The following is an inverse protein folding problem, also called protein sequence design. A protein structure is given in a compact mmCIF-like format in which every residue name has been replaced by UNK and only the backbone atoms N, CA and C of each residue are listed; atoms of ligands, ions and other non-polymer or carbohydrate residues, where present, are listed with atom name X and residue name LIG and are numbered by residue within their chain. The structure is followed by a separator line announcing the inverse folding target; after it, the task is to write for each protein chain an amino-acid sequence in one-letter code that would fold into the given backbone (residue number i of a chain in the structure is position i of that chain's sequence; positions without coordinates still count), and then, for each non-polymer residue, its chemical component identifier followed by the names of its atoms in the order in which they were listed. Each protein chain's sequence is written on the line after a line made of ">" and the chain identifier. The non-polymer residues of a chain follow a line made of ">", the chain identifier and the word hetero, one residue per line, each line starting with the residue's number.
data_IF_032740932327
#
_entry.id   IF_032740932327
#
_cell.length_a   1.000
_cell.length_b   1.000
_cell.length_c   1.000
_cell.angle_alpha   90.00
_cell.angle_beta   90.00
_cell.angle_gamma   90.00
#
_symmetry.space_group_name_H-M   'P 1'
#
loop_
_entity.id
_entity.type
_entity.pdbx_description
1 polymer ?
#
# COMPACT_ATOMS: atom_id res chain seq x y z
N UNK A 1 10.29 -3.35 16.63
CA UNK A 1 11.89 -3.57 16.41
C UNK A 1 12.26 -4.44 15.00
N UNK A 2 11.19 -5.34 14.95
CA UNK A 2 12.05 -6.24 13.56
C UNK A 2 12.19 -5.26 12.19
N UNK A 3 10.90 -4.49 11.82
CA UNK A 3 11.54 -3.33 10.75
C UNK A 3 12.63 -2.66 10.83
N UNK A 4 12.79 -2.04 12.13
CA UNK A 4 14.20 -1.42 12.23
C UNK A 4 15.49 -2.30 11.98
N UNK A 5 15.49 -3.32 12.71
CA UNK A 5 16.70 -4.01 12.24
C UNK A 5 16.52 -4.76 11.15
N UNK A 6 15.73 -4.98 10.20
CA UNK A 6 15.60 -5.03 8.44
C UNK A 6 15.97 -4.06 7.98
N UNK A 7 16.13 -2.86 7.89
CA UNK A 7 16.92 -1.77 7.30
C UNK A 7 18.16 -1.41 7.64
N UNK A 8 18.55 -1.49 9.63
CA UNK A 8 19.77 -1.18 9.88
C UNK A 8 19.74 -1.94 10.98
N UNK A 9 20.72 -2.80 11.39
CA UNK A 9 21.05 -3.73 12.59
C UNK A 9 21.89 -2.51 13.40
N UNK A 10 22.71 -2.06 13.34
CA UNK A 10 23.34 -0.67 13.60
C UNK A 10 22.11 0.18 14.19
N UNK A 11 21.35 0.64 13.82
CA UNK A 11 20.54 1.87 13.94
C UNK A 11 19.54 1.05 14.95
N UNK A 12 19.28 0.16 15.03
CA UNK A 12 18.65 -0.65 16.04
C UNK A 12 19.28 -0.93 17.40
N UNK A 13 20.74 -1.69 17.30
CA UNK A 13 21.23 -1.26 18.40
C UNK A 13 21.90 0.13 19.22
N UNK A 14 21.63 1.33 18.54
CA UNK A 14 22.17 2.25 18.87
C UNK A 14 20.74 3.34 19.34
N UNK A 15 19.72 2.90 19.02
CA UNK A 15 18.45 3.39 18.92
C UNK A 15 18.24 3.23 21.30
N UNK A 16 17.80 4.79 21.94
CA UNK A 16 17.89 4.76 23.03
C UNK A 16 16.17 4.18 23.40
N UNK A 17 16.51 3.39 24.36
CA UNK A 17 14.49 2.86 24.77
C UNK A 17 13.71 3.86 24.66
N UNK A 18 13.47 5.48 25.09
CA UNK A 18 12.92 5.79 25.29
C UNK A 18 12.17 6.67 23.71
N UNK A 19 13.50 6.56 22.88
CA UNK A 19 12.89 6.46 21.08
C UNK A 19 12.30 5.30 21.08
N UNK A 20 12.86 4.36 20.78
CA UNK A 20 11.70 3.00 20.74
C UNK A 20 10.81 3.35 21.02
N UNK A 21 10.17 3.37 22.42
CA UNK A 21 9.02 3.67 23.23
C UNK A 21 8.30 4.85 22.46
N UNK A 22 9.34 6.24 21.89
CA UNK A 22 7.69 7.11 21.48
C UNK A 22 7.75 6.64 20.50
N UNK A 23 8.53 5.98 19.35
CA UNK A 23 8.42 5.67 17.92
C UNK A 23 6.94 4.30 17.87
N UNK A 24 7.29 3.49 19.37
CA UNK A 24 6.01 2.42 19.04
C UNK A 24 4.82 2.89 19.28
N UNK A 25 4.57 3.87 20.08
CA UNK A 25 3.50 4.95 20.58
C UNK A 25 2.39 5.88 19.33
N UNK A 26 4.06 6.39 18.77
CA UNK A 26 3.18 7.75 17.53
C UNK A 26 2.74 6.49 16.44
N UNK A 27 3.03 5.06 16.14
CA UNK A 27 2.92 4.38 15.35
C UNK A 27 2.08 3.14 15.62
N UNK A 28 1.21 3.31 17.10
CA UNK A 28 -0.15 2.69 17.46
C UNK A 28 0.32 1.01 17.43
N UNK A 29 1.45 0.40 17.64
CA UNK A 29 2.26 -0.31 17.55
C UNK A 29 1.35 -1.95 17.94
N UNK A 30 0.82 -1.00 19.50
CA UNK A 30 0.01 -2.21 20.54
C UNK A 30 -1.38 -2.18 19.62
N UNK A 31 -1.70 -1.50 19.01
CA UNK A 31 -3.20 -1.53 18.24
C UNK A 31 -3.14 -2.06 17.11
N UNK A 32 -2.40 -2.00 16.14
CA UNK A 32 -1.70 -2.73 14.90
C UNK A 32 -1.70 -4.21 15.21
N UNK A 33 -0.99 -4.34 16.57
CA UNK A 33 -0.52 -5.71 16.62
C UNK A 33 -1.63 -6.81 17.06
N UNK A 34 -2.95 -6.13 17.68
CA UNK A 34 -4.21 -5.71 18.12
C UNK A 34 -4.96 -6.45 17.18
N UNK A 35 -4.87 -5.56 16.13
CA UNK A 35 -5.54 -6.05 15.17
C UNK A 35 -5.29 -7.03 14.19
N UNK A 36 -4.12 -7.65 14.05
CA UNK A 36 -3.47 -8.50 13.00
C UNK A 36 -3.39 -9.71 14.11
N UNK A 37 -3.59 -9.83 15.48
CA UNK A 37 -3.93 -10.94 15.90
C UNK A 37 -4.99 -11.42 16.15
N UNK A 38 -6.21 -10.24 16.54
CA UNK A 38 -7.62 -10.60 15.67
C UNK A 38 -7.95 -11.40 14.57
N UNK A 39 -6.99 -11.06 13.53
CA UNK A 39 -6.94 -11.04 12.15
C UNK A 39 -6.55 -12.37 11.92
N UNK A 40 -6.15 -13.06 12.22
CA UNK A 40 -5.41 -14.19 12.28
C UNK A 40 -5.88 -15.44 10.96
N UNK A 41 -5.29 -15.63 10.13
CA UNK A 41 -5.68 -16.45 9.02
C UNK A 41 -6.67 -15.60 8.19
N UNK A 42 -6.94 -14.43 7.97
CA UNK A 42 -7.82 -13.32 7.48
C UNK A 42 -6.26 -12.86 6.29
N UNK A 43 -6.63 -12.64 4.97
CA UNK A 43 -5.64 -12.54 3.89
C UNK A 43 -5.97 -11.42 2.95
N UNK A 44 -5.13 -10.46 1.91
CA UNK A 44 -5.69 -10.37 1.08
C UNK A 44 -6.76 -9.24 0.65
N UNK A 45 -7.56 -8.97 0.46
CA UNK A 45 -9.08 -8.09 -0.02
C UNK A 45 -9.47 -7.92 1.67
N UNK A 46 -9.93 -9.60 2.47
CA UNK A 46 -10.45 -9.70 3.06
C UNK A 46 -9.97 -9.55 4.02
N UNK A 47 -8.62 -9.19 4.29
CA UNK A 47 -7.92 -8.93 5.32
C UNK A 47 -8.29 -7.37 5.25
N UNK A 48 -7.73 -6.63 4.41
CA UNK A 48 -8.53 -4.92 4.39
C UNK A 48 -9.60 -5.21 4.73
N UNK A 49 -10.41 -5.49 4.24
CA UNK A 49 -12.05 -5.14 4.57
C UNK A 49 -12.12 -5.73 6.34
N UNK A 50 -11.82 -6.52 6.65
CA UNK A 50 -11.73 -7.02 8.25
C UNK A 50 -10.74 -5.65 9.37
N UNK A 51 -10.01 -5.20 8.80
CA UNK A 51 -9.48 -4.04 9.38
C UNK A 51 -10.66 -2.80 9.14
N UNK A 52 -11.03 -2.16 7.95
CA UNK A 52 -11.85 -1.27 7.96
C UNK A 52 -13.39 -1.35 8.76
N UNK A 53 -13.88 -3.13 8.90
CA UNK A 53 -14.97 -2.87 9.82
C UNK A 53 -14.38 -2.87 11.32
N UNK A 54 -13.49 -3.27 11.92
CA UNK A 54 -12.84 -3.31 13.10
C UNK A 54 -12.81 -1.93 13.53
N UNK A 55 -11.52 -1.47 12.83
CA UNK A 55 -12.22 0.21 12.81
C UNK A 55 -12.96 1.25 13.01
N UNK A 56 -14.14 0.43 12.15
CA UNK A 56 -15.70 1.06 11.61
C UNK A 56 -15.67 2.52 10.92
N UNK A 57 -14.96 1.82 10.26
CA UNK A 57 -14.31 2.82 8.68
C UNK A 57 -15.73 2.64 7.96
N UNK A 58 -16.35 4.38 7.31
CA UNK A 58 -17.45 4.01 6.65
C UNK A 58 -17.06 4.91 5.80
N UNK A 59 -16.75 4.97 4.63
CA UNK A 59 -16.93 5.63 3.01
C UNK A 59 -17.98 5.37 1.91
N UNK A 60 -17.55 6.39 1.11
CA UNK A 60 -18.59 6.66 0.66
C UNK A 60 -17.98 6.89 -0.97
N UNK A 61 -18.11 6.02 -2.15
CA UNK A 61 -17.83 6.00 -3.36
C UNK A 61 -18.57 7.09 -4.47
N UNK A 62 -18.48 7.91 -5.08
CA UNK A 62 -18.81 8.49 -6.11
C UNK A 62 -18.41 8.47 -7.67
N UNK A 63 -18.93 7.95 -8.56
CA UNK A 63 -18.41 7.89 -9.55
C UNK A 63 -18.47 9.04 -10.98
N UNK A 64 -18.16 8.92 -11.48
CA UNK A 64 -18.91 9.70 -12.72
C UNK A 64 -18.80 8.47 -14.04
N UNK A 65 -18.28 7.31 -13.88
CA UNK A 65 -17.78 6.93 -14.60
C UNK A 65 -18.06 5.32 -14.22
N UNK A 66 -18.55 4.45 -15.02
CA UNK A 66 -18.64 2.59 -14.91
C UNK A 66 -18.03 2.42 -15.17
N UNK A 67 -16.75 1.44 -14.65
CA UNK A 67 -15.92 0.25 -14.88
C UNK A 67 -16.63 -0.68 -15.53
N UNK A 68 -15.25 -1.64 -16.94
CA UNK A 68 -15.98 -2.72 -17.29
C UNK A 68 -15.00 -3.47 -16.40
N UNK A 69 -15.60 -4.40 -15.68
CA UNK A 69 -14.93 -5.43 -15.11
C UNK A 69 -14.03 -6.66 -15.94
N UNK A 70 -14.29 -6.08 -16.99
CA UNK A 70 -13.52 -7.36 -18.16
C UNK A 70 -11.96 -6.28 -18.35
N UNK A 71 -11.70 -5.23 -18.05
CA UNK A 71 -10.59 -4.06 -18.78
C UNK A 71 -9.78 -4.58 -17.34
N UNK A 72 -8.42 -3.96 -17.87
CA UNK A 72 -7.30 -3.91 -16.63
C UNK A 72 -7.33 -2.58 -16.20
N UNK A 73 -6.75 -1.94 -15.47
CA UNK A 73 -7.04 -0.69 -14.95
C UNK A 73 -5.09 -0.53 -14.23
N UNK A 74 -4.95 0.65 -14.22
CA UNK A 74 -3.97 1.05 -12.85
C UNK A 74 -5.04 2.33 -12.16
N UNK A 75 -5.27 1.95 -11.29
CA UNK A 75 -5.86 2.79 -10.28
C UNK A 75 -5.07 3.79 -9.38
N UNK A 76 -4.84 5.23 -9.48
CA UNK A 76 -3.94 6.32 -8.96
C UNK A 76 -4.65 6.70 -8.01
N UNK A 77 -4.26 7.45 -6.77
CA UNK A 77 -4.76 7.78 -5.72
C UNK A 77 -3.83 8.80 -5.20
N UNK A 78 -4.05 10.13 -4.51
CA UNK A 78 -3.50 10.56 -3.60
C UNK A 78 -2.82 9.89 -2.57
N UNK A 79 -2.86 10.21 -1.24
CA UNK A 79 -2.56 9.42 -0.28
C UNK A 79 -2.56 10.32 1.25
N UNK A 80 -3.80 11.20 1.26
CA UNK A 80 -3.57 11.70 2.87
C UNK A 80 -4.11 11.46 3.92
N UNK A 81 -4.60 9.80 4.25
CA UNK A 81 -5.01 9.03 5.23
C UNK A 81 -3.70 7.84 5.87
N UNK A 82 -2.86 8.00 4.68
CA UNK A 82 -1.60 6.60 5.24
C UNK A 82 -2.51 5.50 4.85
N UNK A 83 -2.09 4.52 6.27
CA UNK A 83 -2.84 3.13 5.86
C UNK A 83 -3.92 3.48 5.96
N UNK A 84 -5.10 3.74 5.95
CA UNK A 84 -5.94 3.50 5.57
C UNK A 84 -6.83 4.04 4.40
N UNK A 85 -5.98 4.71 3.37
CA UNK A 85 -6.52 4.89 1.92
C UNK A 85 -5.66 3.11 1.41
N UNK A 86 -4.94 3.17 1.73
CA UNK A 86 -4.53 1.77 1.12
C UNK A 86 -5.46 0.85 1.67
N UNK A 87 -6.42 0.45 2.74
CA UNK A 87 -7.17 0.08 2.83
C UNK A 87 -8.31 -0.12 2.38
N UNK A 88 -8.98 0.63 1.84
CA UNK A 88 -10.11 1.32 1.64
C UNK A 88 -10.04 1.26 -0.46
N UNK A 89 -8.97 1.07 -0.93
CA UNK A 89 -8.47 0.96 -2.34
C UNK A 89 -8.52 -0.56 -2.81
N UNK A 90 -7.75 -1.60 -1.52
CA UNK A 90 -7.72 -2.41 -1.78
C UNK A 90 -9.08 -3.57 -1.39
N UNK A 91 -9.80 -2.89 -0.41
CA UNK A 91 -11.06 -3.25 -0.50
C UNK A 91 -12.34 -3.37 -2.01
N UNK A 92 -12.50 -1.94 -1.90
CA UNK A 92 -13.19 -1.61 -2.65
C UNK A 92 -13.35 -2.19 -4.18
N UNK A 93 -11.86 -1.97 -5.01
CA UNK A 93 -11.41 -2.68 -6.41
C UNK A 93 -11.42 -4.05 -5.82
N UNK A 94 -10.90 -4.23 -4.81
CA UNK A 94 -10.53 -6.05 -4.42
C UNK A 94 -12.18 -6.76 -4.80
N UNK A 95 -13.23 -6.19 -4.08
CA UNK A 95 -14.86 -6.26 -4.02
C UNK A 95 -14.69 -6.63 -5.58
N UNK A 96 -15.09 -5.27 -5.88
CA UNK A 96 -15.09 -5.24 -7.79
C UNK A 96 -14.47 -5.93 -8.64
N UNK A 97 -13.12 -6.30 -8.81
CA UNK A 97 -12.59 -6.99 -9.58
C UNK A 97 -12.37 -9.02 -9.13
N UNK A 98 -13.06 -9.41 -8.16
CA UNK A 98 -13.00 -10.86 -8.09
C UNK A 98 -11.84 -11.06 -7.00
N UNK A 99 -11.22 -9.96 -6.38
CA UNK A 99 -9.74 -10.31 -5.37
C UNK A 99 -8.88 -10.07 -6.53
N UNK A 100 -8.55 -9.35 -7.59
CA UNK A 100 -7.51 -9.70 -8.57
C UNK A 100 -6.66 -7.95 -8.56
N UNK A 101 -6.80 -7.53 -7.09
CA UNK A 101 -5.47 -6.57 -7.43
C UNK A 101 -4.17 -6.37 -6.77
N UNK A 102 -3.37 -6.17 -7.20
CA UNK A 102 -1.91 -5.92 -6.60
C UNK A 102 -1.63 -3.98 -6.69
N UNK A 103 -1.13 -3.88 -5.33
CA UNK A 103 -0.40 -3.07 -4.93
C UNK A 103 0.46 -2.55 -4.75
N UNK A 104 1.24 -1.82 -5.46
CA UNK A 104 2.72 -1.19 -5.48
C UNK A 104 2.84 -0.26 -4.06
N UNK A 105 3.33 -1.06 -3.54
CA UNK A 105 3.89 -0.22 -1.78
C UNK A 105 6.10 -0.67 -1.79
N UNK A 106 6.07 0.33 -0.55
CA UNK A 106 7.35 0.11 -0.38
C UNK A 106 7.46 -1.05 0.38
N UNK A 107 8.90 -1.26 -0.09
CA UNK A 107 9.35 -2.56 0.87
C UNK A 107 9.41 -2.92 2.16
N UNK A 108 9.17 -1.95 2.89
CA UNK A 108 8.97 -1.89 4.33
C UNK A 108 7.89 -2.57 4.84
N UNK A 109 6.55 -2.37 4.01
CA UNK A 109 5.18 -2.66 4.03
C UNK A 109 4.91 -4.01 3.88
N UNK A 110 6.13 -4.79 3.19
CA UNK A 110 5.77 -6.36 2.85
C UNK A 110 6.02 -7.54 4.62
N UNK A 111 6.59 -6.40 5.24
CA UNK A 111 6.34 -6.98 6.86
C UNK A 111 5.00 -7.18 7.72
N UNK A 112 3.77 -6.80 6.48
CA UNK A 112 2.52 -7.03 7.24
C UNK A 112 2.24 -8.13 6.05
N UNK A 113 2.38 -9.15 6.74
CA UNK A 113 2.40 -10.52 6.22
C UNK A 113 1.00 -10.90 6.02
N UNK A 114 -0.35 -10.66 6.00
CA UNK A 114 -1.87 -10.44 5.55
C UNK A 114 -1.91 -10.07 4.62
N UNK A 115 -1.04 -8.91 4.06
CA UNK A 115 -1.67 -8.40 2.73
C UNK A 115 -0.11 -8.77 1.80
N UNK A 116 0.22 -10.00 1.97
CA UNK A 116 1.69 -10.15 1.07
C UNK A 116 1.39 -10.66 -0.39
N UNK A 117 -0.28 -11.21 -0.44
CA UNK A 117 -0.32 -11.15 -1.85
C UNK A 117 -1.11 -10.31 -2.76
N UNK A 118 -1.20 -9.89 -1.81
CA UNK A 118 -1.92 -8.28 -2.78
C UNK A 118 -0.40 -7.37 -2.76
N UNK A 119 0.74 -7.12 -2.28
CA UNK A 119 1.52 -6.40 -1.59
C UNK A 119 2.65 -6.56 -3.03
N UNK A 120 2.97 -5.53 -3.77
CA UNK A 120 4.42 -5.82 -5.02
C UNK A 120 5.05 -4.62 -4.35
N UNK A 121 5.93 -5.01 -3.94
CA UNK A 121 7.62 -4.20 -3.63
C UNK A 121 8.15 -3.39 -4.38
N UNK A 122 8.24 -2.33 -4.38
CA UNK A 122 8.76 -1.21 -5.17
C UNK A 122 9.80 -0.66 -4.08
N UNK A 123 11.01 -0.98 -4.72
CA UNK A 123 12.54 -0.43 -4.24
C UNK A 123 12.99 1.48 -4.84
N UNK A 124 12.61 2.11 -3.46
CA UNK A 124 12.30 3.67 -3.82
C UNK A 124 13.78 3.98 -3.99
N UNK A 125 14.41 3.28 -2.77
CA UNK A 125 15.85 3.72 -2.97
C UNK A 125 17.18 2.43 -2.85
N UNK A 126 17.97 2.45 -4.26
CA UNK A 126 18.68 1.28 -4.35
C UNK A 126 18.52 0.82 -6.04
N UNK A 127 19.42 0.26 -6.41
CA UNK A 127 18.93 -0.70 -7.82
C UNK A 127 18.48 -1.89 -7.31
N UNK A 128 17.07 -1.68 -8.30
CA UNK A 128 16.25 -2.90 -7.79
C UNK A 128 17.10 -4.38 -7.94
N UNK A 129 16.91 -5.20 -7.06
CA UNK A 129 17.25 -6.32 -7.33
C UNK A 129 16.21 -7.39 -8.32
N UNK A 130 16.90 -8.07 -8.99
CA UNK A 130 16.18 -8.94 -10.09
C UNK A 130 15.10 -9.18 -10.14
N UNK A 131 14.94 -9.81 -9.01
CA UNK A 131 13.20 -10.04 -8.54
C UNK A 131 12.47 -8.85 -8.50
N UNK A 132 12.32 -8.17 -8.19
CA UNK A 132 11.74 -7.34 -8.00
C UNK A 132 11.56 -6.09 -9.28
N UNK A 133 12.62 -6.17 -9.67
CA UNK A 133 11.99 -6.03 -11.23
C UNK A 133 11.14 -6.63 -11.97
N UNK A 134 11.11 -8.24 -11.84
CA UNK A 134 10.65 -9.04 -12.57
C UNK A 134 9.24 -9.03 -12.32
N UNK A 135 8.43 -8.76 -10.97
CA UNK A 135 7.33 -9.18 -9.91
C UNK A 135 6.47 -7.40 -10.45
N UNK A 136 7.48 -6.74 -10.95
CA UNK A 136 6.90 -5.22 -11.15
C UNK A 136 6.35 -4.93 -12.70
N UNK A 137 7.31 -5.52 -13.30
CA UNK A 137 6.76 -5.65 -14.66
C UNK A 137 5.45 -6.99 -14.74
N UNK A 138 5.95 -8.20 -14.53
CA UNK A 138 4.50 -8.67 -14.22
C UNK A 138 3.42 -8.60 -13.81
N UNK A 139 3.30 -7.86 -12.97
CA UNK A 139 2.23 -7.23 -12.45
C UNK A 139 1.47 -6.57 -13.30
N UNK A 140 2.02 -5.90 -14.39
CA UNK A 140 1.68 -4.58 -15.25
C UNK A 140 1.08 -5.78 -16.53
N UNK A 141 1.53 -6.70 -16.76
CA UNK A 141 1.42 -7.74 -17.56
C UNK A 141 0.11 -8.79 -17.25
N UNK A 142 0.01 -9.26 -16.05
CA UNK A 142 -1.03 -9.71 -15.62
C UNK A 142 -2.66 -8.98 -15.37
N UNK A 143 -3.53 -10.02 -15.40
CA UNK A 143 -5.08 -9.67 -15.16
C UNK A 143 -5.28 -8.80 -14.30
N UNK A 144 -4.64 -9.00 -13.27
CA UNK A 144 -4.71 -8.39 -11.50
C UNK A 144 -4.95 -6.48 -12.23
N UNK A 145 -5.55 -5.98 -11.67
CA UNK A 145 -5.98 -4.65 -11.36
C UNK A 145 -4.45 -4.40 -10.69
N UNK A 146 -3.94 -3.39 -11.02
CA UNK A 146 -2.65 -2.27 -9.95
C UNK A 146 -2.90 -1.11 -9.63
N UNK A 147 -3.30 -1.03 -8.06
CA UNK A 147 -3.07 0.20 -7.33
C UNK A 147 -1.68 0.78 -7.10
N UNK A 148 -2.03 1.79 -7.14
CA UNK A 148 -0.87 2.83 -7.41
C UNK A 148 -0.71 4.38 -6.27
N UNK A 149 0.20 4.82 -5.69
CA UNK A 149 0.05 5.83 -4.74
C UNK A 149 1.38 6.74 -5.80
N UNK A 150 1.31 7.46 -6.30
CA UNK A 150 2.47 7.93 -7.53
C UNK A 150 3.37 8.60 -6.64
N UNK A 151 2.79 9.48 -5.55
CA UNK A 151 3.24 10.38 -5.16
C UNK A 151 4.94 9.51 -4.20
N UNK A 152 4.45 8.06 -3.52
CA UNK A 152 4.98 7.04 -2.70
C UNK A 152 5.09 7.51 -1.24
N UNK A 153 4.34 8.53 -1.03
CA UNK A 153 4.42 9.11 0.35
C UNK A 153 3.22 9.44 0.82
N UNK A 154 2.67 9.41 1.59
CA UNK A 154 1.77 10.29 2.22
C UNK A 154 1.51 11.50 2.48
N UNK A 155 0.32 12.21 1.92
CA UNK A 155 0.65 14.06 2.02
C UNK A 155 1.19 14.37 3.12
N UNK A 156 1.30 15.30 3.06
CA UNK A 156 2.08 16.58 4.14
C UNK A 156 1.44 17.59 4.26
N UNK A 157 1.05 18.60 5.09
CA UNK A 157 1.04 19.62 5.72
C UNK A 157 2.26 20.17 5.17
N UNK A 158 1.84 21.36 3.97
CA UNK A 158 2.85 22.19 3.35
C UNK A 158 2.53 23.50 3.88
N UNK A 159 2.95 24.46 4.07
CA UNK A 159 2.06 26.11 4.20
C UNK A 159 0.55 25.86 4.42
N UNK A 160 0.22 25.21 5.30
CA UNK A 160 -0.60 25.11 5.75
C UNK A 160 -2.04 24.38 4.94
N UNK A 161 -1.63 23.49 3.76
CA UNK A 161 -2.42 22.97 2.74
C UNK A 161 -2.15 21.42 3.01
N UNK A 162 -2.81 20.77 2.75
CA UNK A 162 -2.70 19.40 2.21
C UNK A 162 -2.33 18.89 1.33
N UNK A 163 -0.98 18.99 0.78
CA UNK A 163 -0.83 17.98 -0.37
C UNK A 163 0.41 16.90 -0.49
N UNK A 164 0.09 16.48 -1.71
CA UNK A 164 0.57 15.36 -2.24
C UNK A 164 1.87 15.81 -2.71
N UNK A 165 3.33 14.86 -2.51
CA UNK A 165 4.39 15.05 -3.07
C UNK A 165 4.37 14.94 -4.56
N UNK A 166 5.38 15.79 -5.76
CA UNK A 166 5.21 15.07 -6.59
C UNK A 166 5.20 13.97 -7.50
N UNK A 167 3.76 13.74 -8.15
CA UNK A 167 3.66 12.31 -8.85
C UNK A 167 4.42 11.77 -9.95
N UNK A 168 5.39 10.84 -9.23
CA UNK A 168 5.71 9.77 -10.24
C UNK A 168 5.20 9.54 -11.60
N UNK A 169 5.94 9.61 -13.04
CA UNK A 169 5.23 9.39 -14.42
C UNK A 169 5.33 8.06 -14.55
N UNK A 170 6.11 7.10 -13.41
CA UNK A 170 6.22 5.52 -13.48
C UNK A 170 4.56 5.28 -14.43
N UNK A 171 3.54 5.21 -13.62
CA UNK A 171 2.38 4.60 -13.86
C UNK A 171 1.90 5.01 -15.09
N UNK A 172 2.04 6.11 -15.68
CA UNK A 172 1.95 6.44 -17.08
C UNK A 172 2.39 5.70 -18.27
N UNK A 173 3.80 5.78 -17.95
CA UNK A 173 4.58 4.87 -18.84
C UNK A 173 4.19 3.58 -18.84
N UNK A 174 4.16 2.42 -17.48
CA UNK A 174 3.50 1.51 -18.15
C UNK A 174 2.31 1.06 -18.08
N UNK A 175 1.11 2.20 -18.21
CA UNK A 175 -0.02 2.12 -18.43
C UNK A 175 0.14 1.87 -20.05
N UNK A 176 0.79 3.01 -20.51
CA UNK A 176 0.54 2.94 -21.98
C UNK A 176 1.83 1.73 -22.78
N UNK A 177 2.58 1.15 -22.28
CA UNK A 177 3.20 -0.02 -22.50
C UNK A 177 2.88 -1.38 -22.35
N UNK A 178 1.51 -1.26 -21.73
CA UNK A 178 1.07 -2.23 -21.09
C UNK A 178 -0.67 -2.29 -21.48
N UNK A 179 -1.15 -1.30 -22.23
CA UNK A 179 -2.45 -1.06 -22.56
C UNK A 179 -3.62 -1.18 -21.39
N UNK A 180 -3.07 -0.26 -20.68
CA UNK A 180 -4.06 -0.92 -19.29
C UNK A 180 -4.83 1.31 -19.42
N UNK A 181 -6.14 0.79 -18.91
CA UNK A 181 -6.98 2.51 -18.79
C UNK A 181 -6.50 2.83 -17.14
N UNK A 182 -6.09 4.19 -17.26
CA UNK A 182 -5.54 5.04 -15.92
C UNK A 182 -7.25 5.77 -15.49
#
# INVERSE_FOLDING_TARGET
>A
EKVIRSKSEKLAKRLPRFVLNYIKKTIHQDELNGILKRNIGITGVDFATAVLKELNVKYNVHSSITLDPNKRYVFVSNHPLGGLDGMVIISHFGRMFDNKVKFMVNDLLMHVEPLSDVFVPINKYGKMKHQGTNQFIETFTSDNQVLYFPAGLCSRLIKGEITDLEWKKTFVTKSVETHRDV
#
